data_IF_237745850464
#
_entry.id   IF_237745850464
#
_cell.length_a   1.000
_cell.length_b   1.000
_cell.length_c   1.000
_cell.angle_alpha   90.00
_cell.angle_beta   90.00
_cell.angle_gamma   90.00
#
_symmetry.space_group_name_H-M   'P 1'
#
loop_
_entity.id
_entity.type
_entity.pdbx_description
1 polymer ?
#
# COMPACT_ATOMS: atom_id res chain seq x y z
N UNK A 1 -63.50 43.75 -14.42
CA UNK A 1 -62.47 43.35 -15.31
C UNK A 1 -61.61 42.20 -14.72
N UNK A 2 -61.19 40.92 -14.71
CA UNK A 2 -61.14 40.24 -13.96
C UNK A 2 -60.41 39.01 -14.65
N UNK A 3 -59.16 38.50 -13.75
CA UNK A 3 -58.61 37.21 -13.85
C UNK A 3 -57.56 36.79 -14.88
N UNK A 4 -56.04 36.84 -14.58
CA UNK A 4 -55.27 35.27 -14.38
C UNK A 4 -55.62 34.46 -15.75
N UNK A 5 -54.01 33.77 -15.78
CA UNK A 5 -53.91 32.38 -16.37
C UNK A 5 -52.70 31.72 -15.55
N UNK A 6 -51.94 30.87 -14.95
CA UNK A 6 -51.24 30.43 -14.60
C UNK A 6 -51.58 28.87 -15.35
N UNK A 7 -50.32 28.37 -15.82
CA UNK A 7 -50.75 26.94 -16.53
C UNK A 7 -49.05 26.20 -16.27
N UNK A 8 -48.64 25.43 -15.28
CA UNK A 8 -48.59 24.00 -14.98
C UNK A 8 -48.31 23.07 -16.24
N UNK A 9 -46.93 22.34 -15.75
CA UNK A 9 -46.27 21.04 -16.36
C UNK A 9 -47.50 19.93 -16.12
N UNK A 10 -47.39 19.08 -17.22
CA UNK A 10 -48.37 17.78 -17.46
C UNK A 10 -47.69 16.70 -16.41
N UNK A 11 -48.65 16.59 -15.15
CA UNK A 11 -48.24 14.97 -14.58
C UNK A 11 -48.90 13.84 -15.35
N UNK A 12 -48.04 12.79 -15.43
CA UNK A 12 -48.65 12.04 -15.66
C UNK A 12 -49.60 11.09 -14.81
N UNK A 13 -50.99 10.86 -15.39
CA UNK A 13 -51.86 9.56 -14.66
C UNK A 13 -52.59 8.69 -15.70
N UNK A 14 -51.48 7.35 -15.02
CA UNK A 14 -51.84 6.38 -15.51
C UNK A 14 -53.66 6.43 -14.88
N UNK A 15 -54.36 5.52 -15.29
CA UNK A 15 -55.67 4.96 -15.57
C UNK A 15 -56.48 5.14 -16.29
N UNK A 16 -56.12 3.27 -16.70
CA UNK A 16 -57.46 2.81 -17.47
C UNK A 16 -57.05 1.54 -17.88
N UNK A 17 -57.97 0.55 -17.18
CA UNK A 17 -57.83 -0.64 -17.37
C UNK A 17 -58.93 -1.43 -18.74
N UNK A 18 -57.81 -2.01 -18.97
CA UNK A 18 -58.30 -2.50 -20.51
C UNK A 18 -58.24 -4.38 -19.80
N UNK A 19 -59.31 -4.78 -20.10
CA UNK A 19 -59.79 -6.01 -20.15
C UNK A 19 -59.30 -7.23 -20.92
N UNK A 20 -58.58 -7.99 -20.65
CA UNK A 20 -58.14 -9.20 -21.72
C UNK A 20 -58.88 -9.87 -22.14
N UNK A 21 -60.15 -9.39 -22.92
CA UNK A 21 -61.48 -10.50 -23.41
C UNK A 21 -61.23 -9.95 -24.81
N UNK A 22 -61.31 -8.40 -25.49
CA UNK A 22 -61.63 -8.17 -26.72
C UNK A 22 -60.12 -7.95 -27.98
N UNK A 23 -59.33 -9.23 -27.73
CA UNK A 23 -57.86 -9.26 -28.67
C UNK A 23 -59.10 -10.16 -30.26
N UNK A 24 -58.84 -9.67 -31.13
CA UNK A 24 -59.01 -10.44 -32.04
C UNK A 24 -57.48 -11.84 -32.52
N UNK A 25 -58.40 -12.59 -32.64
CA UNK A 25 -57.72 -14.20 -32.76
C UNK A 25 -56.78 -13.90 -34.55
N UNK A 26 -56.06 -13.58 -34.98
CA UNK A 26 -55.44 -13.85 -35.88
C UNK A 26 -55.43 -15.85 -36.27
N UNK A 27 -56.13 -15.84 -37.48
CA UNK A 27 -55.64 -17.32 -37.58
C UNK A 27 -54.30 -17.43 -38.85
N UNK A 28 -53.61 -17.77 -38.84
CA UNK A 28 -52.18 -18.00 -39.55
C UNK A 28 -52.98 -19.18 -39.95
N UNK A 29 -52.22 -19.20 -41.66
CA UNK A 29 -52.66 -20.28 -42.64
C UNK A 29 -51.54 -21.37 -42.39
N UNK A 30 -51.92 -22.99 -42.51
CA UNK A 30 -50.58 -23.87 -42.36
C UNK A 30 -50.62 -24.37 -44.09
N UNK A 31 -49.32 -24.61 -44.42
CA UNK A 31 -49.09 -24.83 -45.57
C UNK A 31 -47.44 -24.69 -45.51
N UNK A 32 -47.02 -26.69 -44.95
CA UNK A 32 -46.64 -27.10 -45.72
C UNK A 32 -45.20 -27.35 -46.96
N UNK A 33 -44.06 -27.33 -47.26
CA UNK A 33 -43.45 -27.51 -47.87
C UNK A 33 -42.01 -28.10 -47.18
N UNK A 34 -42.07 -29.20 -47.22
CA UNK A 34 -40.29 -29.96 -47.05
C UNK A 34 -39.38 -29.70 -48.26
N UNK A 35 -38.59 -29.18 -48.40
CA UNK A 35 -36.92 -30.03 -49.18
C UNK A 35 -36.14 -29.29 -48.67
N UNK A 36 -34.74 -29.76 -48.95
CA UNK A 36 -33.57 -29.39 -49.09
C UNK A 36 -32.73 -28.50 -48.04
N UNK A 37 -31.79 -28.99 -47.07
CA UNK A 37 -30.59 -28.96 -46.80
C UNK A 37 -29.91 -30.22 -46.06
N UNK A 38 -29.32 -31.25 -47.20
CA UNK A 38 -28.11 -31.89 -46.87
C UNK A 38 -27.04 -31.33 -47.45
N UNK A 39 -26.10 -31.71 -46.77
CA UNK A 39 -24.43 -31.50 -47.12
C UNK A 39 -23.58 -30.07 -47.13
N UNK A 40 -23.31 -29.23 -45.72
CA UNK A 40 -21.84 -29.46 -45.50
C UNK A 40 -21.72 -29.36 -44.13
N UNK A 41 -21.46 -30.37 -43.05
CA UNK A 41 -20.66 -30.56 -41.75
C UNK A 41 -19.98 -31.23 -41.98
N UNK A 42 -18.83 -30.64 -42.82
CA UNK A 42 -17.49 -31.47 -42.50
C UNK A 42 -16.41 -30.41 -42.78
N UNK A 43 -15.88 -29.65 -41.88
CA UNK A 43 -14.78 -28.61 -41.68
C UNK A 43 -14.66 -28.05 -40.25
N UNK A 44 -14.93 -28.36 -39.07
CA UNK A 44 -14.64 -27.92 -37.98
C UNK A 44 -13.92 -28.79 -36.76
N UNK A 45 -12.86 -29.43 -37.69
CA UNK A 45 -11.88 -29.99 -36.65
C UNK A 45 -10.44 -28.86 -36.97
N UNK A 46 -10.77 -27.96 -36.19
CA UNK A 46 -9.99 -27.01 -36.14
C UNK A 46 -9.92 -25.82 -35.19
N UNK A 47 -10.47 -26.11 -34.10
CA UNK A 47 -10.06 -25.06 -33.34
C UNK A 47 -8.59 -25.13 -32.46
N UNK A 48 -7.66 -24.54 -33.71
CA UNK A 48 -6.43 -24.25 -32.59
C UNK A 48 -6.73 -23.67 -31.51
N UNK A 49 -5.83 -24.16 -30.16
CA UNK A 49 -5.85 -23.41 -29.00
C UNK A 49 -5.11 -22.33 -29.15
N UNK A 50 -6.17 -20.90 -29.38
CA UNK A 50 -5.47 -19.76 -28.52
C UNK A 50 -5.04 -20.13 -27.56
N UNK A 51 -3.58 -20.29 -27.48
CA UNK A 51 -3.18 -19.98 -25.67
C UNK A 51 -2.90 -17.98 -25.69
N UNK A 52 -3.96 -17.90 -24.92
CA UNK A 52 -3.82 -17.08 -24.35
C UNK A 52 -2.16 -17.05 -23.21
N UNK A 53 -1.26 -16.10 -23.78
CA UNK A 53 -0.61 -15.49 -22.75
C UNK A 53 -0.86 -14.92 -21.99
N UNK A 54 -1.46 -15.76 -20.51
CA UNK A 54 -2.34 -15.60 -19.70
C UNK A 54 -0.68 -15.33 -18.42
N UNK A 55 -0.10 -14.32 -17.81
CA UNK A 55 0.91 -14.21 -16.31
C UNK A 55 0.97 -15.57 -16.12
N UNK A 56 2.31 -16.09 -16.55
CA UNK A 56 2.72 -16.57 -15.70
C UNK A 56 3.10 -16.41 -14.29
N UNK A 57 2.87 -17.25 -13.56
CA UNK A 57 3.03 -16.75 -11.71
C UNK A 57 4.57 -16.40 -11.72
N UNK A 58 4.89 -15.43 -11.03
CA UNK A 58 5.62 -14.79 -10.44
C UNK A 58 6.62 -15.76 -10.33
N UNK A 59 7.83 -15.86 -10.77
CA UNK A 59 8.76 -17.32 -10.03
C UNK A 59 9.93 -16.90 -8.88
N UNK A 60 10.04 -17.20 -8.52
CA UNK A 60 11.12 -17.15 -7.16
C UNK A 60 12.39 -16.72 -7.53
N UNK A 61 12.76 -17.37 -8.53
CA UNK A 61 14.20 -17.19 -9.22
C UNK A 61 14.25 -15.60 -9.99
N UNK A 62 13.14 -15.16 -10.29
CA UNK A 62 13.29 -13.99 -11.11
C UNK A 62 13.26 -12.89 -10.06
N UNK A 63 12.36 -13.07 -9.00
CA UNK A 63 12.20 -12.19 -7.41
C UNK A 63 13.55 -12.08 -7.20
N UNK A 64 13.95 -13.41 -6.92
CA UNK A 64 15.84 -13.23 -6.82
C UNK A 64 16.67 -11.88 -7.93
N UNK A 65 16.53 -12.43 -9.10
CA UNK A 65 17.33 -12.24 -9.76
C UNK A 65 17.04 -10.38 -9.86
N UNK A 66 15.99 -9.94 -9.52
CA UNK A 66 15.45 -8.51 -8.80
C UNK A 66 16.40 -8.00 -8.47
N UNK A 67 16.44 -8.53 -7.16
CA UNK A 67 16.74 -8.16 -5.75
C UNK A 67 18.06 -7.87 -5.57
N UNK A 68 18.64 -9.24 -6.45
CA UNK A 68 20.54 -9.29 -6.74
C UNK A 68 21.14 -8.16 -7.40
N UNK A 69 20.37 -8.10 -8.72
CA UNK A 69 21.48 -7.41 -9.76
C UNK A 69 20.52 -6.10 -10.35
N UNK A 70 19.06 -6.08 -9.81
CA UNK A 70 18.50 -5.16 -10.67
C UNK A 70 18.36 -3.91 -9.40
N UNK A 71 17.75 -4.15 -8.47
CA UNK A 71 17.32 -3.60 -6.71
C UNK A 71 18.68 -2.48 -6.55
N UNK A 72 20.18 -3.09 -6.73
CA UNK A 72 21.20 -2.50 -6.04
C UNK A 72 21.39 -1.61 -7.14
N UNK A 73 21.23 -1.79 -8.62
CA UNK A 73 21.61 -0.97 -9.99
C UNK A 73 20.40 0.50 -9.77
N UNK A 74 19.50 0.47 -9.45
CA UNK A 74 18.48 1.37 -9.25
C UNK A 74 18.90 2.03 -7.83
N UNK A 75 18.97 1.32 -7.25
CA UNK A 75 19.56 1.93 -5.99
C UNK A 75 20.84 2.86 -5.83
N UNK A 76 22.36 2.70 -7.43
CA UNK A 76 23.54 3.31 -6.88
C UNK A 76 23.06 3.79 -8.03
N UNK A 77 22.50 4.44 -9.27
CA UNK A 77 22.36 5.07 -10.40
C UNK A 77 21.08 5.83 -10.32
N UNK A 78 20.20 5.49 -9.68
CA UNK A 78 18.54 6.32 -9.82
C UNK A 78 17.88 6.73 -8.87
N UNK A 79 18.23 6.29 -7.79
CA UNK A 79 18.12 6.95 -5.92
C UNK A 79 18.00 8.18 -5.97
N UNK A 80 18.93 8.92 -6.49
CA UNK A 80 18.94 10.10 -6.32
C UNK A 80 18.32 11.04 -6.44
N UNK A 81 17.95 10.28 -7.77
CA UNK A 81 17.00 11.49 -8.10
C UNK A 81 15.38 11.08 -8.51
N UNK A 82 15.38 9.74 -8.12
CA UNK A 82 13.99 9.02 -8.74
C UNK A 82 13.27 8.24 -7.22
N UNK A 83 13.84 8.68 -5.97
CA UNK A 83 13.24 7.88 -4.69
C UNK A 83 12.75 9.04 -3.74
N UNK A 84 11.85 8.53 -2.83
CA UNK A 84 11.22 9.22 -1.54
C UNK A 84 11.89 9.82 -0.90
N UNK A 85 13.71 9.59 -0.64
CA UNK A 85 14.43 9.80 0.21
C UNK A 85 15.17 11.62 -1.11
N UNK A 86 14.80 11.36 -2.41
CA UNK A 86 15.93 12.42 -2.94
C UNK A 86 14.86 13.16 -2.48
N UNK A 87 16.18 14.84 -2.91
CA UNK A 87 15.69 16.09 -2.20
C UNK A 87 14.64 16.99 -3.28
N UNK A 88 14.66 16.67 -4.26
CA UNK A 88 13.78 16.81 -5.73
C UNK A 88 13.52 15.47 -6.30
N UNK A 89 11.96 14.94 -6.84
CA UNK A 89 12.10 14.02 -7.51
C UNK A 89 11.37 13.82 -8.53
N UNK A 90 12.28 14.07 -9.73
CA UNK A 90 12.60 14.23 -11.17
C UNK A 90 11.32 13.61 -12.04
N UNK A 91 10.23 13.89 -12.70
CA UNK A 91 9.45 13.10 -13.68
C UNK A 91 8.21 12.70 -12.84
N UNK A 92 7.75 13.09 -11.81
CA UNK A 92 7.03 12.49 -10.86
C UNK A 92 7.44 10.45 -11.09
N UNK A 93 8.48 10.30 -10.84
CA UNK A 93 8.61 8.71 -11.13
C UNK A 93 9.41 8.70 -9.77
N UNK A 94 8.80 7.35 -9.30
CA UNK A 94 9.22 6.71 -7.84
C UNK A 94 9.93 5.04 -8.50
N UNK A 95 11.44 4.87 -8.10
CA UNK A 95 12.22 3.69 -8.75
C UNK A 95 12.12 2.94 -7.44
N UNK A 96 11.96 3.53 -6.09
CA UNK A 96 12.42 3.06 -4.89
C UNK A 96 11.23 1.72 -4.47
N UNK A 97 10.26 1.97 -4.87
CA UNK A 97 8.78 1.64 -4.44
C UNK A 97 8.44 0.77 -6.10
N UNK A 98 8.00 -0.66 -5.12
CA UNK A 98 7.42 -1.24 -6.67
C UNK A 98 5.58 -0.55 -6.93
N UNK A 99 5.19 0.34 -6.26
CA UNK A 99 3.91 0.87 -6.43
C UNK A 99 4.19 2.07 -7.40
N UNK A 100 5.50 2.74 -7.29
CA UNK A 100 5.89 3.79 -8.28
C UNK A 100 6.50 3.52 -9.81
N UNK A 101 7.38 1.90 -9.86
CA UNK A 101 7.47 1.86 -10.43
C UNK A 101 6.38 1.03 -11.37
N UNK A 102 5.23 0.82 -10.90
CA UNK A 102 3.61 0.22 -11.66
C UNK A 102 3.44 1.68 -12.09
N UNK A 103 3.30 2.50 -11.37
CA UNK A 103 2.49 3.83 -11.64
C UNK A 103 3.38 4.87 -12.86
N UNK A 104 4.76 4.63 -12.91
CA UNK A 104 5.31 5.40 -13.68
C UNK A 104 5.73 6.89 -13.31
N UNK A 105 5.91 7.53 -14.40
CA UNK A 105 5.85 8.77 -14.33
C UNK A 105 5.40 10.05 -14.95
N UNK A 106 5.84 11.13 -14.94
CA UNK A 106 4.98 12.59 -15.99
C UNK A 106 4.55 12.17 -17.54
N UNK A 107 5.69 11.24 -17.74
CA UNK A 107 6.10 11.00 -19.06
C UNK A 107 5.20 9.45 -19.53
N UNK A 108 4.40 9.17 -18.45
CA UNK A 108 3.59 7.81 -18.75
C UNK A 108 3.87 6.45 -17.96
N UNK A 109 3.37 5.62 -18.54
CA UNK A 109 4.25 4.20 -17.78
C UNK A 109 5.94 3.70 -18.18
N UNK A 110 6.00 3.51 -17.05
CA UNK A 110 7.53 3.17 -16.94
C UNK A 110 7.95 1.96 -17.90
N UNK A 111 7.31 0.88 -17.07
CA UNK A 111 7.36 -0.32 -17.45
C UNK A 111 6.29 -0.91 -18.49
N UNK A 112 6.68 -1.57 -19.42
CA UNK A 112 5.58 -2.76 -20.19
C UNK A 112 6.65 -4.11 -20.32
N UNK A 113 5.91 -5.19 -19.62
CA UNK A 113 6.22 -6.43 -19.25
C UNK A 113 6.49 -6.85 -20.45
N UNK A 114 7.62 -7.88 -20.52
CA UNK A 114 7.51 -9.02 -21.82
C UNK A 114 8.22 -8.64 -22.59
N UNK A 115 8.46 -6.91 -23.20
CA UNK A 115 8.59 -6.25 -24.38
C UNK A 115 9.86 -5.03 -24.01
N UNK A 116 10.68 -5.67 -24.04
CA UNK A 116 11.91 -4.67 -23.66
C UNK A 116 12.57 -3.55 -24.71
N UNK A 117 12.22 -4.02 -25.72
CA UNK A 117 12.33 -3.10 -26.84
C UNK A 117 11.49 -2.07 -27.11
N UNK A 118 10.33 -1.85 -26.39
CA UNK A 118 9.21 -1.12 -26.65
C UNK A 118 8.86 -0.38 -25.14
N UNK A 119 10.26 -0.01 -24.46
CA UNK A 119 9.99 0.44 -23.13
C UNK A 119 10.83 1.30 -23.32
N UNK A 120 9.95 2.38 -22.62
CA UNK A 120 10.44 4.00 -22.03
C UNK A 120 12.18 3.53 -21.02
N UNK A 121 12.13 2.92 -20.44
CA UNK A 121 13.25 2.42 -19.58
C UNK A 121 14.36 2.31 -20.36
N UNK A 122 14.04 1.17 -21.14
CA UNK A 122 15.58 0.85 -22.04
C UNK A 122 15.70 2.09 -23.13
N UNK A 123 14.89 2.55 -23.46
CA UNK A 123 15.16 3.77 -24.76
C UNK A 123 15.98 5.07 -24.13
N UNK A 124 15.15 5.51 -22.44
CA UNK A 124 16.11 6.31 -21.90
C UNK A 124 17.63 5.84 -21.15
N UNK A 125 17.64 4.77 -21.37
CA UNK A 125 18.93 4.02 -20.90
C UNK A 125 19.80 4.02 -21.71
N UNK A 126 19.55 3.55 -23.17
CA UNK A 126 20.24 3.87 -24.29
C UNK A 126 20.44 4.96 -24.66
N UNK A 127 19.67 6.04 -24.78
CA UNK A 127 19.99 7.51 -25.19
C UNK A 127 19.16 7.31 -26.57
N UNK A 128 18.17 6.62 -26.85
CA UNK A 128 17.38 6.29 -27.89
C UNK A 128 16.50 7.24 -27.97
N UNK A 129 16.49 8.07 -27.71
CA UNK A 129 15.47 9.39 -27.36
C UNK A 129 15.67 10.74 -26.95
N UNK A 130 14.67 11.31 -27.10
CA UNK A 130 14.57 12.44 -26.66
C UNK A 130 14.90 13.17 -24.69
N UNK A 131 14.68 11.85 -24.10
CA UNK A 131 15.07 11.89 -22.33
C UNK A 131 16.17 10.95 -22.31
N UNK A 132 17.33 11.58 -21.95
CA UNK A 132 18.51 10.89 -21.47
C UNK A 132 18.72 10.57 -20.49
N UNK A 133 19.00 9.51 -19.32
CA UNK A 133 18.99 8.96 -18.16
C UNK A 133 20.30 7.95 -17.73
N UNK A 134 21.03 8.09 -16.77
CA UNK A 134 21.11 9.25 -16.03
C UNK A 134 21.95 10.42 -16.34
N UNK A 135 21.70 11.75 -16.08
CA UNK A 135 22.10 12.48 -16.44
C UNK A 135 23.84 12.91 -16.61
N UNK A 136 24.43 12.01 -15.90
CA UNK A 136 25.89 12.24 -15.67
C UNK A 136 26.93 11.87 -16.56
N UNK A 137 26.24 10.77 -17.30
CA UNK A 137 26.66 10.13 -18.14
C UNK A 137 25.54 8.19 -18.24
N UNK A 138 25.92 7.79 -19.46
CA UNK A 138 25.19 6.63 -20.21
C UNK A 138 25.58 5.47 -19.04
N UNK A 139 24.88 4.44 -18.80
CA UNK A 139 25.12 3.33 -18.05
C UNK A 139 26.37 2.57 -18.92
N UNK A 140 27.51 1.51 -18.73
CA UNK A 140 27.97 0.56 -19.19
C UNK A 140 26.98 -0.63 -19.78
N UNK A 141 26.48 -0.92 -21.47
CA UNK A 141 25.88 -1.88 -21.69
C UNK A 141 25.56 -3.26 -20.68
N UNK A 142 26.37 -3.37 -19.86
CA UNK A 142 26.50 -4.79 -19.58
C UNK A 142 25.27 -4.75 -18.32
N UNK A 143 25.18 -3.14 -18.11
CA UNK A 143 23.99 -2.74 -16.82
C UNK A 143 22.99 -2.48 -17.61
N UNK A 144 22.40 -1.94 -18.73
CA UNK A 144 21.75 -1.86 -19.72
C UNK A 144 20.77 -3.04 -19.86
N UNK A 145 21.60 -4.48 -20.26
CA UNK A 145 21.42 -6.11 -20.40
C UNK A 145 20.71 -6.33 -19.24
N UNK A 146 21.18 -5.97 -18.30
CA UNK A 146 20.42 -6.54 -17.08
C UNK A 146 18.85 -6.04 -16.78
N UNK A 147 18.72 -4.77 -16.87
CA UNK A 147 17.60 -4.52 -17.22
C UNK A 147 16.81 -4.80 -18.40
N UNK A 148 17.56 -4.72 -19.32
CA UNK A 148 16.53 -5.66 -20.42
C UNK A 148 16.32 -6.60 -20.18
N UNK A 149 16.72 -7.53 -19.71
CA UNK A 149 16.97 -9.19 -19.03
C UNK A 149 15.67 -9.22 -17.99
N UNK A 150 15.47 -8.07 -17.13
CA UNK A 150 14.84 -8.22 -16.03
C UNK A 150 12.78 -7.90 -16.52
N UNK A 151 13.35 -7.19 -18.12
CA UNK A 151 11.62 -6.78 -18.53
C UNK A 151 11.31 -8.11 -19.10
N UNK A 152 12.36 -8.79 -19.93
CA UNK A 152 12.25 -10.19 -20.51
C UNK A 152 11.44 -10.87 -19.98
N UNK A 153 11.68 -10.99 -18.78
CA UNK A 153 10.90 -11.77 -17.34
C UNK A 153 9.90 -11.46 -16.44
N UNK A 154 9.40 -10.78 -17.27
CA UNK A 154 7.80 -9.83 -17.15
C UNK A 154 7.95 -8.70 -15.78
N UNK A 155 9.41 -8.26 -15.78
CA UNK A 155 9.83 -7.35 -14.53
C UNK A 155 9.20 -7.78 -13.62
N UNK A 156 9.16 -8.86 -12.70
CA UNK A 156 8.82 -9.44 -11.61
C UNK A 156 9.47 -7.85 -10.51
N UNK A 157 8.41 -7.97 -9.90
CA UNK A 157 8.66 -6.97 -8.02
C UNK A 157 8.12 -8.20 -7.10
N UNK A 158 8.58 -7.34 -6.25
CA UNK A 158 8.72 -8.54 -4.63
C UNK A 158 7.39 -7.92 -4.45
N UNK A 159 6.47 -8.96 -3.87
CA UNK A 159 5.11 -8.21 -3.03
C UNK A 159 5.42 -7.74 -1.80
N UNK A 160 5.23 -6.28 -2.04
CA UNK A 160 5.03 -5.34 -0.86
C UNK A 160 6.51 -5.03 -0.26
N UNK A 161 6.81 -3.69 -0.31
CA UNK A 161 7.71 -2.53 0.71
C UNK A 161 7.00 -2.33 1.55
N UNK A 162 7.07 -2.09 2.42
CA UNK A 162 6.57 -1.52 3.79
C UNK A 162 7.10 -0.04 3.48
N UNK A 163 8.10 0.55 3.18
CA UNK A 163 7.89 1.68 3.01
C UNK A 163 7.77 2.75 1.27
N UNK A 164 6.93 1.80 0.63
CA UNK A 164 6.92 1.85 -0.86
C UNK A 164 5.55 2.47 -0.71
N UNK A 165 4.31 1.90 0.19
CA UNK A 165 3.52 2.68 0.54
C UNK A 165 2.88 4.03 1.10
N UNK A 166 4.13 4.96 1.24
CA UNK A 166 4.01 6.26 1.64
C UNK A 166 3.82 7.19 0.17
N UNK A 167 2.47 7.27 0.14
CA UNK A 167 2.53 8.15 -1.22
C UNK A 167 3.68 9.12 -1.26
N UNK A 168 3.70 9.51 -2.61
CA UNK A 168 4.81 10.59 -2.94
C UNK A 168 4.20 11.52 -2.27
N UNK A 169 4.72 12.65 -1.74
CA UNK A 169 4.25 14.48 -1.51
C UNK A 169 3.16 14.30 -1.22
N UNK A 170 1.97 13.62 -0.48
CA UNK A 170 1.40 13.93 0.35
C UNK A 170 1.47 14.02 1.55
N UNK A 171 1.04 14.99 2.60
CA UNK A 171 1.52 14.63 4.17
C UNK A 171 0.03 14.62 4.33
N UNK A 172 -0.56 13.46 4.67
CA UNK A 172 -2.04 13.07 4.98
C UNK A 172 -2.54 14.13 6.28
N UNK A 173 -2.38 14.80 5.78
CA UNK A 173 -2.84 16.03 7.79
C UNK A 173 -3.67 15.11 8.56
N UNK A 174 -5.00 14.88 7.74
CA UNK A 174 -5.76 14.05 8.93
C UNK A 174 -5.29 13.14 9.88
N UNK A 175 -4.67 11.95 8.85
CA UNK A 175 -3.84 11.23 9.69
C UNK A 175 -3.13 11.48 10.58
N UNK A 176 -2.26 12.72 10.41
CA UNK A 176 -1.40 13.23 11.35
C UNK A 176 -1.50 13.85 12.44
N UNK A 177 -3.78 14.58 11.95
CA UNK A 177 -4.28 15.39 13.47
C UNK A 177 -4.21 14.16 14.46
N UNK A 178 -4.48 12.74 14.22
CA UNK A 178 -4.91 11.60 15.24
C UNK A 178 -3.42 11.17 16.11
N UNK A 179 -2.34 11.50 15.90
CA UNK A 179 -0.66 11.31 16.40
C UNK A 179 -1.63 12.19 18.04
N UNK A 180 -1.16 11.21 18.95
CA UNK A 180 -0.81 11.39 20.44
C UNK A 180 -0.95 12.78 20.74
N UNK A 181 0.50 13.46 20.43
CA UNK A 181 0.48 14.84 20.80
C UNK A 181 -0.31 15.53 20.00
N UNK A 182 -1.24 15.73 19.09
CA UNK A 182 -2.21 16.75 18.57
C UNK A 182 -3.50 16.42 19.36
N UNK A 183 -3.91 15.55 19.81
CA UNK A 183 -5.12 15.25 20.53
C UNK A 183 -4.87 16.17 21.41
N UNK A 184 -6.10 16.78 22.31
CA UNK A 184 -6.41 16.98 23.16
C UNK A 184 -6.24 16.32 24.47
N UNK A 185 -5.51 16.39 25.66
CA UNK A 185 -5.24 15.70 27.16
C UNK A 185 -6.61 15.53 27.65
N UNK A 186 -6.81 13.98 27.49
CA UNK A 186 -8.38 13.88 28.00
C UNK A 186 -8.05 13.05 29.25
N UNK A 187 -8.80 13.21 30.61
CA UNK A 187 -8.37 12.66 32.00
C UNK A 187 -8.85 11.22 31.72
N UNK A 188 -8.16 10.13 31.65
CA UNK A 188 -8.70 8.80 31.90
C UNK A 188 -9.24 8.71 33.16
N UNK A 189 -10.34 7.48 32.85
CA UNK A 189 -10.69 6.82 34.00
C UNK A 189 -10.17 5.71 34.58
N UNK A 190 -9.87 5.75 35.66
CA UNK A 190 -8.73 5.12 36.60
C UNK A 190 -9.30 3.63 36.29
N UNK A 191 -8.30 2.86 36.11
CA UNK A 191 -8.99 0.70 35.43
C UNK A 191 -9.08 0.05 37.29
N UNK A 192 -9.77 -0.61 36.64
CA UNK A 192 -10.15 -1.38 38.04
C UNK A 192 -8.92 -2.97 38.55
N UNK A 193 -8.70 -2.88 39.52
CA UNK A 193 -7.43 -3.82 39.51
C UNK A 193 -8.07 -4.84 40.88
N UNK A 194 -7.23 -5.91 40.89
CA UNK A 194 -7.16 -7.06 41.80
C UNK A 194 -7.10 -6.84 43.30
N UNK A 195 -5.83 -5.66 43.18
CA UNK A 195 -5.45 -5.42 44.35
C UNK A 195 -4.96 -3.54 44.47
N UNK A 196 -5.40 -3.01 45.32
CA UNK A 196 -5.37 -1.65 45.13
C UNK A 196 -4.14 -1.08 46.07
N UNK A 197 -3.31 -1.74 46.59
CA UNK A 197 -2.53 -1.43 47.66
C UNK A 197 -1.21 -1.05 46.96
N UNK A 198 -0.63 -1.66 45.90
CA UNK A 198 0.44 -1.64 45.63
C UNK A 198 0.72 0.14 44.86
N UNK A 199 -0.68 0.79 44.30
CA UNK A 199 -0.49 2.30 43.48
C UNK A 199 -0.16 2.85 44.28
N UNK A 200 0.49 3.84 44.63
CA UNK A 200 0.99 5.20 45.26
C UNK A 200 0.02 6.77 44.45
N UNK A 201 0.11 6.44 43.10
CA UNK A 201 0.39 7.56 42.33
C UNK A 201 -1.35 7.22 41.31
N UNK A 202 -1.42 8.16 40.70
CA UNK A 202 -2.49 8.35 39.29
C UNK A 202 -2.05 6.96 38.29
N UNK A 203 -0.84 7.44 38.47
CA UNK A 203 -0.18 6.73 36.97
C UNK A 203 0.10 4.51 37.71
N UNK A 204 0.12 4.75 38.76
CA UNK A 204 0.64 3.15 39.36
C UNK A 204 -0.51 2.56 38.89
N UNK A 205 -1.70 2.89 38.43
CA UNK A 205 -3.12 2.46 38.72
C UNK A 205 -3.27 1.89 37.12
N UNK A 206 -2.60 2.26 36.30
CA UNK A 206 -2.67 1.77 34.87
C UNK A 206 -1.57 1.10 34.79
N UNK A 207 -0.19 1.04 35.85
CA UNK A 207 0.83 0.15 35.21
C UNK A 207 0.47 -1.18 35.88
N UNK A 208 -0.25 -1.23 36.93
CA UNK A 208 -0.67 -2.48 37.82
C UNK A 208 -1.66 -3.17 37.41
N UNK A 209 -2.68 -2.19 36.34
CA UNK A 209 -3.65 -2.86 35.30
C UNK A 209 -3.04 -3.84 34.22
N UNK A 210 -1.95 -2.87 33.24
CA UNK A 210 -1.09 -3.36 32.86
C UNK A 210 -0.91 -5.40 33.31
N UNK A 211 0.24 -4.76 34.43
CA UNK A 211 0.74 -5.63 34.54
C UNK A 211 0.34 -7.51 34.91
N UNK A 212 -1.23 -6.89 35.95
CA UNK A 212 -2.13 -7.93 35.77
C UNK A 212 -3.14 -8.47 34.40
N UNK A 213 -2.96 -7.97 33.47
CA UNK A 213 -3.36 -7.86 32.02
C UNK A 213 -2.24 -9.29 31.44
N UNK A 214 -1.36 -8.81 31.53
CA UNK A 214 0.24 -9.68 31.30
C UNK A 214 0.46 -10.72 32.10
N UNK A 215 -0.30 -11.08 33.21
CA UNK A 215 -0.24 -11.92 34.63
C UNK A 215 1.35 -12.10 35.37
N UNK A 216 1.83 -10.46 35.78
CA UNK A 216 2.96 -10.12 36.10
C UNK A 216 2.54 -9.25 37.57
N UNK A 217 3.31 -9.46 38.16
CA UNK A 217 3.55 -8.71 39.61
C UNK A 217 4.47 -7.71 40.31
N UNK A 218 4.87 -6.78 40.92
CA UNK A 218 5.37 -5.93 41.11
C UNK A 218 6.40 -6.81 41.97
N UNK A 219 7.39 -6.00 41.67
CA UNK A 219 8.81 -6.31 42.09
C UNK A 219 8.81 -5.28 44.03
N UNK A 220 9.05 -6.51 44.54
CA UNK A 220 9.41 -5.98 46.06
C UNK A 220 10.35 -4.62 45.85
N UNK A 221 10.08 -3.37 47.15
CA UNK A 221 10.50 -2.25 46.75
C UNK A 221 12.29 -2.62 47.09
N UNK A 222 13.38 -1.66 46.58
CA UNK A 222 14.78 -2.08 46.65
C UNK A 222 15.33 -1.64 48.48
N UNK A 223 16.11 -1.98 48.78
CA UNK A 223 16.59 -1.71 50.19
C UNK A 223 17.53 -0.20 49.34
N UNK A 224 17.95 0.00 50.88
CA UNK A 224 18.33 1.71 51.01
C UNK A 224 19.99 2.02 50.16
N UNK A 225 20.36 0.39 50.36
CA UNK A 225 21.75 0.33 49.78
C UNK A 225 21.94 -0.28 48.57
N UNK A 226 20.84 -0.40 47.66
CA UNK A 226 20.82 -1.09 46.39
C UNK A 226 20.04 0.35 45.66
N UNK A 227 19.52 1.35 46.40
CA UNK A 227 18.97 2.03 46.21
C UNK A 227 19.87 3.20 45.75
N UNK A 228 20.40 3.32 46.87
CA UNK A 228 22.13 4.76 46.69
C UNK A 228 22.61 4.40 45.28
N UNK A 229 23.05 2.96 45.33
CA UNK A 229 24.18 2.22 44.20
C UNK A 229 23.42 3.07 42.93
N UNK A 230 22.71 2.47 42.47
CA UNK A 230 21.49 2.71 41.44
C UNK A 230 21.59 4.00 40.83
N UNK A 231 21.29 5.08 41.92
CA UNK A 231 21.10 5.96 41.53
C UNK A 231 22.10 7.00 41.12
N UNK A 232 23.34 6.44 41.89
CA UNK A 232 24.86 6.75 41.64
C UNK A 232 25.20 6.47 40.51
N UNK A 233 24.83 5.04 39.94
CA UNK A 233 25.04 4.70 38.88
C UNK A 233 24.45 5.26 36.92
N UNK A 234 23.29 5.65 37.85
CA UNK A 234 22.38 6.28 36.52
C UNK A 234 22.76 7.86 36.77
N UNK A 235 22.80 8.53 37.36
CA UNK A 235 23.32 9.83 37.65
C UNK A 235 24.44 9.75 37.23
N UNK A 236 25.91 9.58 37.92
CA UNK A 236 26.69 9.70 37.89
C UNK A 236 28.18 8.83 36.75
N UNK A 237 27.61 7.49 36.46
CA UNK A 237 28.15 6.86 36.43
C UNK A 237 29.47 5.76 37.21
N UNK A 238 29.25 6.39 37.98
CA UNK A 238 30.40 5.90 39.12
C UNK A 238 29.77 4.83 40.34
N UNK A 239 30.17 4.08 40.83
CA UNK A 239 30.01 3.75 41.91
C UNK A 239 29.84 4.77 43.26
N UNK A 240 29.03 4.92 44.47
CA UNK A 240 29.10 5.26 45.51
C UNK A 240 30.59 5.12 46.51
N UNK A 241 30.88 5.93 47.20
CA UNK A 241 31.93 6.15 47.96
C UNK A 241 30.95 5.03 49.64
N UNK A 242 32.13 5.06 50.58
CA UNK A 242 31.92 4.35 51.40
C UNK A 242 30.90 5.21 52.50
N UNK A 243 31.46 6.44 52.30
CA UNK A 243 31.30 7.38 53.20
C UNK A 243 29.69 7.86 52.56
N UNK A 244 29.22 8.20 51.40
CA UNK A 244 28.06 8.30 50.77
C UNK A 244 27.23 7.83 51.20
N UNK A 245 27.40 6.14 51.19
CA UNK A 245 26.23 4.85 51.43
C UNK A 245 26.21 5.29 52.75
N UNK A 246 26.85 5.08 53.78
CA UNK A 246 26.99 5.29 54.98
C UNK A 246 26.12 6.24 55.57
N UNK A 247 26.38 7.44 54.90
CA UNK A 247 25.02 9.16 55.34
C UNK A 247 23.94 8.94 54.65
N UNK A 248 24.14 8.47 53.02
CA UNK A 248 22.16 7.65 53.21
C UNK A 248 21.79 6.21 53.84
N UNK A 249 22.87 6.08 54.30
CA UNK A 249 21.71 4.60 54.83
C UNK A 249 21.12 4.97 56.63
N UNK A 250 21.60 6.12 56.96
CA UNK A 250 21.33 6.70 58.24
C UNK A 250 20.75 8.19 58.08
N UNK A 251 20.27 8.33 56.70
CA UNK A 251 19.47 9.77 56.61
C UNK A 251 17.95 8.94 56.48
N UNK A 252 16.81 9.96 57.29
CA UNK A 252 15.49 9.16 57.22
C UNK A 252 14.43 9.20 56.39
#
# INVERSE_FOLDING_TARGET
MRLLRRMRSPAWRMGGNVNARDMPRIRLPRESSQRAVIALIVMLSGCGALSYAGDEPVRAEDIEFFEREIRPLLASRCYECHSGGAKTIHGGLRLDSAAGLQQGGDSGPLLVAGQPEENLLIEVLRYDGDIQMPPEGKLPLAEIELFTEWLRRGAPLPAGDPLADRPSGAIDFDAGREFWSFRPVCRQSRPEVHDPVWPRTRIDWFVIAAMQREQLSPNPAADRATLIRRLYFDVIGLPPTPEDVAAFLQDE
#
